data_IF_854241219818
#
_entry.id   IF_854241219818
#
_cell.length_a   1.000
_cell.length_b   1.000
_cell.length_c   1.000
_cell.angle_alpha   90.00
_cell.angle_beta   90.00
_cell.angle_gamma   90.00
#
_symmetry.space_group_name_H-M   'P 1'
#
loop_
_entity.id
_entity.type
_entity.pdbx_description
1 polymer ?
#
# COMPACT_ATOMS: atom_id res chain seq x y z
N UNK A 1 -18.91 -21.30 -9.50
CA UNK A 1 -18.86 -21.28 -8.32
C UNK A 1 -17.47 -21.27 -7.80
N UNK A 2 -17.39 -19.99 -7.38
CA UNK A 2 -15.24 -20.24 -6.31
C UNK A 2 -15.64 -20.79 -5.53
N UNK A 3 -14.53 -21.52 -5.02
CA UNK A 3 -14.48 -22.05 -3.72
C UNK A 3 -14.82 -21.26 -2.45
N UNK A 4 -14.72 -20.02 -2.64
CA UNK A 4 -15.24 -19.47 -1.62
C UNK A 4 -16.72 -19.05 -1.27
N UNK A 5 -17.21 -19.22 -2.27
CA UNK A 5 -18.69 -18.83 -2.17
C UNK A 5 -19.66 -20.35 -1.46
N UNK A 6 -19.09 -21.32 -1.96
CA UNK A 6 -19.18 -22.49 -1.67
C UNK A 6 -18.90 -22.60 0.11
N UNK A 7 -17.77 -21.71 0.49
CA UNK A 7 -17.23 -21.55 2.06
C UNK A 7 -18.29 -20.99 2.80
N UNK A 8 -18.79 -19.87 2.10
CA UNK A 8 -19.67 -18.82 2.44
C UNK A 8 -21.34 -18.99 2.86
N UNK A 9 -21.30 -20.02 2.11
CA UNK A 9 -22.79 -20.98 1.88
C UNK A 9 -22.73 -21.72 2.80
N UNK A 10 -21.90 -22.34 3.05
CA UNK A 10 -20.90 -23.55 4.24
C UNK A 10 -21.20 -23.53 5.76
N UNK A 11 -20.88 -21.88 5.73
CA UNK A 11 -20.48 -20.95 6.78
C UNK A 11 -21.75 -20.43 7.66
N UNK A 12 -22.69 -20.31 6.27
CA UNK A 12 -24.09 -19.43 6.66
C UNK A 12 -24.83 -20.69 7.41
N UNK A 13 -24.79 -22.37 6.72
CA UNK A 13 -25.50 -23.37 7.09
C UNK A 13 -25.04 -23.86 8.26
N UNK A 14 -23.89 -23.71 8.91
CA UNK A 14 -23.66 -24.18 10.12
C UNK A 14 -22.99 -22.93 11.00
N UNK A 15 -24.22 -22.01 11.25
CA UNK A 15 -23.79 -20.98 12.28
C UNK A 15 -23.75 -21.46 13.16
N UNK A 16 -23.26 -22.55 14.44
CA UNK A 16 -23.72 -22.72 15.84
C UNK A 16 -22.52 -24.14 16.05
N UNK A 17 -22.34 -23.35 17.21
CA UNK A 17 -21.33 -24.46 17.47
C UNK A 17 -19.51 -24.92 17.49
N UNK A 18 -19.03 -26.23 18.28
CA UNK A 18 -17.49 -26.53 17.68
C UNK A 18 -17.40 -26.85 15.86
N UNK A 19 -18.60 -27.29 15.33
CA UNK A 19 -17.85 -27.39 13.97
C UNK A 19 -17.78 -26.06 13.00
N UNK A 20 -18.46 -25.05 13.18
CA UNK A 20 -18.68 -23.73 12.84
C UNK A 20 -16.98 -23.41 13.18
N UNK A 21 -16.62 -23.53 14.95
CA UNK A 21 -15.15 -23.23 14.91
C UNK A 21 -14.08 -23.93 13.73
N UNK A 22 -14.31 -24.97 13.54
CA UNK A 22 -13.33 -26.14 13.27
C UNK A 22 -13.27 -25.45 11.36
N UNK A 23 -14.60 -25.63 11.22
CA UNK A 23 -15.01 -24.85 9.57
C UNK A 23 -13.62 -23.26 9.58
N UNK A 24 -14.55 -22.26 9.83
CA UNK A 24 -13.84 -20.86 10.04
C UNK A 24 -11.91 -21.39 10.05
N UNK A 25 -11.58 -22.01 11.06
CA UNK A 25 -10.00 -22.51 10.75
C UNK A 25 -9.78 -22.90 10.10
N UNK A 26 -10.24 -23.94 9.53
CA UNK A 26 -9.88 -24.54 7.74
C UNK A 26 -10.18 -23.16 6.50
N UNK A 27 -11.00 -22.25 6.78
CA UNK A 27 -11.08 -21.26 5.79
C UNK A 27 -10.70 -20.25 6.50
N UNK A 28 -10.19 -20.08 7.52
CA UNK A 28 -9.13 -18.87 7.97
C UNK A 28 -7.62 -19.38 7.14
N UNK A 29 -7.39 -20.73 6.72
CA UNK A 29 -6.33 -20.86 6.43
C UNK A 29 -6.06 -20.57 5.16
N UNK A 30 -7.71 -20.46 4.07
CA UNK A 30 -7.51 -19.95 2.63
C UNK A 30 -7.44 -18.44 2.60
N UNK A 31 -7.90 -17.51 3.91
CA UNK A 31 -7.35 -15.93 3.66
C UNK A 31 -5.79 -15.72 3.57
N UNK A 32 -5.00 -16.75 4.02
CA UNK A 32 -3.73 -16.49 4.21
C UNK A 32 -3.00 -16.23 3.79
N UNK A 33 -3.49 -16.04 1.72
CA UNK A 33 -3.12 -15.04 1.05
C UNK A 33 -3.21 -13.69 0.68
N UNK A 34 -4.27 -13.20 1.25
CA UNK A 34 -5.19 -11.60 1.59
C UNK A 34 -3.62 -11.36 2.61
N UNK A 35 -3.10 -10.27 2.02
CA UNK A 35 -2.17 -9.32 2.22
C UNK A 35 -2.68 -8.62 3.27
N UNK A 36 -3.82 -7.78 3.03
CA UNK A 36 -3.64 -6.37 3.23
C UNK A 36 -5.23 -6.23 3.83
N UNK A 37 -5.17 -4.68 4.53
CA UNK A 37 -6.04 -4.02 4.92
C UNK A 37 -6.46 -3.07 4.08
N UNK A 38 -5.69 -2.95 3.12
CA UNK A 38 -5.66 -1.81 2.33
C UNK A 38 -6.01 -1.96 1.07
N UNK A 39 -7.26 -1.46 0.43
CA UNK A 39 -8.11 -1.92 -1.15
C UNK A 39 -8.76 -0.17 -1.00
N UNK A 40 -8.84 -1.04 -2.54
CA UNK A 40 -9.28 0.82 -3.82
C UNK A 40 -10.21 0.25 -3.70
N UNK A 41 -11.26 1.32 -3.98
CA UNK A 41 -12.90 1.19 -5.13
C UNK A 41 -12.39 2.44 -5.88
N UNK A 42 -12.19 1.95 -6.92
CA UNK A 42 -12.22 2.74 -8.40
C UNK A 42 -13.75 3.68 -8.66
N UNK A 43 -13.89 4.62 -9.32
CA UNK A 43 -15.04 5.44 -9.59
C UNK A 43 -16.46 4.26 -11.18
N UNK A 44 -15.24 3.57 -11.47
CA UNK A 44 -16.11 2.33 -11.97
C UNK A 44 -16.76 1.00 -11.18
N UNK A 45 -16.54 1.29 -9.29
CA UNK A 45 -17.23 0.59 -8.67
C UNK A 45 -16.30 -0.98 -8.60
N UNK A 46 -14.91 -0.98 -9.27
CA UNK A 46 -13.90 -2.22 -9.34
C UNK A 46 -13.10 -1.90 -8.00
N UNK A 47 -13.54 -3.51 -7.32
CA UNK A 47 -12.61 -3.60 -6.11
C UNK A 47 -11.13 -4.07 -6.14
N UNK A 48 -9.84 -3.49 -6.05
CA UNK A 48 -8.85 -4.03 -5.94
C UNK A 48 -8.39 -4.57 -4.63
N UNK A 49 -7.65 -5.75 -4.49
CA UNK A 49 -7.11 -6.47 -3.00
C UNK A 49 -5.79 -6.55 -3.84
N UNK A 50 -4.71 -6.48 -2.74
CA UNK A 50 -3.26 -6.88 -2.93
C UNK A 50 -2.94 -8.79 -2.49
N UNK A 51 -2.23 -9.17 -2.67
CA UNK A 51 -1.67 -10.29 -2.18
C UNK A 51 -0.72 -10.52 -1.45
N UNK A 52 -0.12 -11.78 -0.36
CA UNK A 52 1.07 -11.95 -0.15
C UNK A 52 2.03 -12.37 -0.91
N UNK A 53 1.30 -12.62 -2.08
CA UNK A 53 2.70 -13.22 -2.54
C UNK A 53 2.73 -12.50 -4.31
N UNK A 54 2.29 -11.33 -4.25
CA UNK A 54 2.67 -10.27 -5.25
C UNK A 54 1.62 -9.98 -6.00
N UNK A 55 -0.02 -10.29 -5.88
CA UNK A 55 -0.91 -10.07 -6.73
C UNK A 55 -1.89 -8.96 -6.78
N UNK A 56 -2.15 -8.67 -7.71
CA UNK A 56 -3.34 -7.97 -7.65
C UNK A 56 -4.89 -8.38 -8.15
N UNK A 57 -5.46 -8.14 -7.34
CA UNK A 57 -7.27 -8.89 -7.94
C UNK A 57 -7.88 -7.63 -7.95
N UNK A 58 -8.68 -7.89 -9.26
CA UNK A 58 -10.33 -6.82 -9.09
C UNK A 58 -11.19 -7.42 -9.33
N UNK A 59 -12.76 -6.87 -8.68
CA UNK A 59 -13.40 -7.26 -8.53
C UNK A 59 -14.15 -6.27 -9.18
N UNK A 60 -15.55 -6.66 -9.97
CA UNK A 60 -16.61 -5.74 -9.52
C UNK A 60 -18.08 -6.55 -10.36
N UNK A 61 -19.20 -5.81 -10.24
CA UNK A 61 -20.07 -6.22 -10.91
C UNK A 61 -20.47 -7.14 -11.46
N UNK A 62 -21.23 -8.19 -11.68
CA UNK A 62 -20.98 -9.07 -13.28
C UNK A 62 -22.17 -7.94 -13.95
N UNK A 63 -23.33 -7.48 -13.32
CA UNK A 63 -24.02 -6.89 -14.19
C UNK A 63 -24.14 -5.55 -13.43
N UNK A 64 -23.56 -4.43 -13.74
CA UNK A 64 -23.46 -3.03 -12.68
C UNK A 64 -24.60 -2.22 -12.67
N UNK A 65 -25.72 -2.71 -13.39
CA UNK A 65 -27.11 -2.15 -13.61
C UNK A 65 -28.11 -2.75 -12.11
N UNK A 66 -27.71 -3.68 -12.17
CA UNK A 66 -28.61 -4.15 -11.08
C UNK A 66 -27.72 -4.31 -9.54
N UNK A 67 -27.84 -3.67 -8.98
CA UNK A 67 -27.58 -3.62 -7.08
C UNK A 67 -27.27 -5.18 -6.55
N UNK A 68 -28.12 -6.57 -7.45
CA UNK A 68 -28.11 -7.39 -6.53
C UNK A 68 -26.94 -8.21 -6.83
N UNK A 69 -26.32 -7.98 -8.12
CA UNK A 69 -25.37 -8.49 -9.34
C UNK A 69 -24.68 -9.12 -8.08
N UNK A 70 -24.09 -10.60 -8.95
CA UNK A 70 -22.56 -11.23 -8.26
C UNK A 70 -21.86 -10.48 -8.68
N UNK A 71 -20.71 -10.09 -7.21
CA UNK A 71 -19.75 -9.73 -7.63
C UNK A 71 -18.35 -10.93 -8.26
N UNK A 72 -17.83 -10.34 -9.41
CA UNK A 72 -16.49 -11.57 -10.08
C UNK A 72 -15.40 -10.66 -10.52
N UNK A 73 -14.49 -11.70 -10.68
CA UNK A 73 -12.98 -11.54 -10.55
C UNK A 73 -13.50 -11.22 -11.76
N UNK A 74 -12.47 -9.79 -12.37
CA UNK A 74 -12.65 -9.08 -13.79
C UNK A 74 -11.23 -9.77 -14.40
N UNK A 75 -10.10 -8.76 -12.86
CA UNK A 75 -8.61 -9.01 -13.87
C UNK A 75 -7.84 -9.37 -12.78
N UNK A 76 -6.81 -9.66 -12.78
CA UNK A 76 -5.71 -10.02 -12.52
C UNK A 76 -4.23 -9.69 -12.93
N UNK A 77 -3.47 -9.36 -12.07
CA UNK A 77 -2.25 -9.22 -12.11
C UNK A 77 -0.70 -9.96 -11.46
N UNK A 78 -0.14 -10.65 -11.64
CA UNK A 78 0.75 -11.23 -10.83
C UNK A 78 2.24 -10.15 -10.98
N UNK A 79 2.81 -9.81 -10.03
CA UNK A 79 4.08 -9.32 -10.22
C UNK A 79 5.14 -10.27 -10.97
N UNK A 80 6.21 -9.45 -11.90
CA UNK A 80 6.91 -9.70 -12.37
C UNK A 80 7.99 -10.41 -11.12
N UNK A 81 8.82 -11.43 -11.19
CA UNK A 81 10.00 -12.71 -10.50
C UNK A 81 10.49 -11.57 -9.44
N UNK A 82 11.18 -10.47 -10.43
CA UNK A 82 11.93 -9.37 -9.69
C UNK A 82 11.41 -8.46 -8.37
N UNK A 83 10.16 -8.26 -8.70
CA UNK A 83 9.07 -7.47 -7.44
C UNK A 83 8.74 -8.48 -6.74
N UNK A 84 9.32 -7.85 -5.48
CA UNK A 84 9.14 -8.99 -4.68
C UNK A 84 8.56 -8.74 -2.96
N UNK A 85 7.97 -9.71 -2.22
CA UNK A 85 7.29 -9.52 -1.04
C UNK A 85 6.22 -8.82 -0.91
N UNK A 86 5.68 -9.22 0.29
CA UNK A 86 3.61 -9.07 0.32
C UNK A 86 3.36 -7.74 -0.53
N UNK A 87 2.29 -7.13 -0.80
CA UNK A 87 1.58 -6.11 -1.02
C UNK A 87 1.58 -5.24 0.43
N UNK A 88 1.88 -4.68 0.71
CA UNK A 88 1.53 -3.50 2.00
C UNK A 88 0.59 -2.64 1.74
N UNK A 89 1.10 -1.90 0.84
CA UNK A 89 0.09 -0.56 0.88
C UNK A 89 -0.82 -0.74 -0.82
N UNK A 90 -1.92 -0.12 -0.78
CA UNK A 90 -2.17 -0.11 -2.51
C UNK A 90 -3.40 1.24 -2.07
N UNK A 91 -2.92 2.11 -3.24
CA UNK A 91 -4.04 3.46 -3.67
C UNK A 91 -3.65 4.00 -5.28
N UNK A 92 -4.65 4.83 -5.26
CA UNK A 92 -5.19 5.14 -6.60
C UNK A 92 -3.91 6.70 -6.70
N UNK A 93 -3.78 6.73 -8.24
CA UNK A 93 -3.07 8.62 -8.42
C UNK A 93 -5.18 9.07 -8.59
N UNK A 94 -4.50 10.28 -8.55
CA UNK A 94 -5.87 11.29 -9.12
C UNK A 94 -6.40 11.14 -10.92
N UNK A 95 -5.32 11.16 -11.63
CA UNK A 95 -5.39 10.19 -13.18
C UNK A 95 -5.62 8.99 -13.19
N UNK A 96 -6.03 8.45 -12.36
CA UNK A 96 -6.69 6.66 -11.88
C UNK A 96 -5.36 5.68 -12.64
N UNK A 97 -4.14 5.81 -12.00
CA UNK A 97 -3.31 4.50 -11.77
C UNK A 97 -3.48 4.71 -10.20
N UNK A 98 -3.24 2.50 -10.19
CA UNK A 98 -3.31 1.98 -9.19
C UNK A 98 -1.96 2.15 -8.90
N UNK A 99 -1.67 2.50 -7.59
CA UNK A 99 -0.53 1.82 -7.42
C UNK A 99 -0.05 1.25 -5.95
N UNK A 100 0.70 0.24 -5.73
CA UNK A 100 1.14 -0.64 -4.69
C UNK A 100 2.44 -0.54 -4.35
N UNK A 101 2.36 -0.62 -3.34
CA UNK A 101 3.51 -0.99 -2.77
C UNK A 101 4.05 -1.87 -1.53
N UNK A 102 5.20 -2.90 -1.98
CA UNK A 102 5.73 -3.90 -1.52
C UNK A 102 6.30 -4.03 -0.24
N UNK A 103 6.27 -4.89 0.86
CA UNK A 103 7.70 -4.75 2.10
C UNK A 103 8.73 -4.92 2.35
N UNK A 104 9.23 -5.27 0.34
CA UNK A 104 10.39 -5.47 0.39
C UNK A 104 11.14 -3.94 -0.64
N UNK A 105 9.99 -2.87 -0.83
CA UNK A 105 10.31 -1.52 -1.28
C UNK A 105 10.53 -1.61 -2.66
N UNK A 106 9.34 -2.26 -3.10
CA UNK A 106 8.76 -2.15 -4.71
C UNK A 106 8.01 -1.02 -4.49
N UNK A 107 7.81 -0.39 -5.92
CA UNK A 107 6.62 0.73 -6.03
C UNK A 107 6.08 0.05 -7.28
N UNK A 108 4.88 -0.86 -7.26
CA UNK A 108 4.08 -0.68 -9.10
C UNK A 108 3.12 -0.11 -9.02
N UNK A 109 3.22 0.81 -10.19
CA UNK A 109 1.86 1.55 -10.74
C UNK A 109 1.45 0.73 -11.75
N UNK A 110 -0.07 0.65 -11.83
CA UNK A 110 -0.37 -0.30 -12.45
C UNK A 110 -1.74 0.35 -13.35
N UNK A 111 -2.12 0.38 -14.93
CA UNK A 111 -3.37 0.56 -15.29
C UNK A 111 -4.83 0.02 -14.52
N UNK A 112 -6.24 0.55 -14.71
CA UNK A 112 -7.25 0.40 -13.72
C UNK A 112 -7.50 -1.22 -14.84
N UNK A 113 -7.22 -1.37 -15.82
CA UNK A 113 -7.42 -2.97 -16.54
C UNK A 113 -6.00 -3.99 -16.04
N UNK A 114 -4.98 -3.44 -15.25
CA UNK A 114 -4.25 -4.22 -14.81
C UNK A 114 -3.11 -5.04 -16.27
N UNK A 115 -3.37 -4.21 -17.12
CA UNK A 115 -2.65 -4.47 -18.59
C UNK A 115 -1.10 -3.99 -18.65
N UNK A 116 -1.03 -2.84 -18.24
CA UNK A 116 0.11 -1.94 -18.02
C UNK A 116 0.74 -1.65 -16.79
N UNK A 117 1.75 -1.72 -16.60
CA UNK A 117 2.60 -1.42 -15.56
C UNK A 117 3.86 -1.00 -15.76
N UNK A 118 4.52 -0.54 -14.55
CA UNK A 118 5.68 0.48 -14.58
C UNK A 118 6.40 0.09 -13.02
N UNK A 119 7.46 -0.35 -12.73
CA UNK A 119 7.74 -0.34 -10.93
C UNK A 119 9.64 0.15 -11.55
N UNK A 120 9.58 0.50 -9.68
CA UNK A 120 10.58 1.26 -9.62
C UNK A 120 11.05 0.50 -7.84
N UNK A 121 12.42 0.50 -7.89
CA UNK A 121 13.05 0.38 -6.32
C UNK A 121 13.35 1.24 -5.57
N UNK A 122 12.84 1.28 -4.37
CA UNK A 122 12.84 2.44 -3.39
C UNK A 122 14.17 2.30 -3.16
N UNK A 123 14.91 3.81 -2.87
CA UNK A 123 16.79 3.58 -2.44
C UNK A 123 16.54 3.00 -0.74
N UNK A 124 17.46 3.02 -0.28
CA UNK A 124 18.48 2.36 0.89
C UNK A 124 16.94 0.97 1.23
N UNK A 125 16.65 0.58 0.28
CA UNK A 125 15.77 -1.23 0.63
C UNK A 125 16.96 -2.47 0.29
N UNK A 126 18.01 -1.82 0.23
CA UNK A 126 18.78 -3.50 0.10
C UNK A 126 19.00 -4.10 1.16
N UNK A 127 18.58 -5.48 1.31
CA UNK A 127 18.34 -6.48 2.54
C UNK A 127 17.08 -6.15 3.23
N UNK A 128 16.06 -5.41 2.34
CA UNK A 128 14.69 -5.23 3.04
C UNK A 128 14.17 -6.93 3.16
N UNK A 129 14.53 -7.83 2.11
CA UNK A 129 13.87 -9.14 1.98
C UNK A 129 14.76 -9.97 3.76
N UNK A 130 15.79 -9.53 3.95
CA UNK A 130 16.44 -10.70 4.92
C UNK A 130 15.70 -9.68 6.37
N UNK A 131 14.86 -8.38 6.77
CA UNK A 131 13.97 -8.00 7.91
C UNK A 131 12.91 -8.84 7.77
N UNK A 132 12.11 -9.15 6.43
CA UNK A 132 11.08 -9.74 6.71
C UNK A 132 10.62 -10.95 7.15
N UNK A 133 12.23 -11.82 7.26
CA UNK A 133 12.03 -12.97 7.53
C UNK A 133 12.32 -13.25 9.01
N UNK A 134 12.22 -12.26 9.97
CA UNK A 134 12.83 -12.42 11.08
C UNK A 134 11.92 -12.96 12.10
N UNK A 135 11.24 -13.49 13.07
CA UNK A 135 10.56 -13.85 14.07
C UNK A 135 9.61 -12.33 14.99
N UNK A 136 10.45 -11.86 14.56
CA UNK A 136 9.42 -10.13 15.22
C UNK A 136 10.15 -9.40 14.22
N UNK A 137 9.65 -9.88 12.98
CA UNK A 137 9.86 -9.25 11.18
C UNK A 137 8.45 -8.18 11.20
N UNK A 138 9.32 -7.07 10.74
CA UNK A 138 8.20 -6.21 11.21
C UNK A 138 9.31 -5.64 9.59
N UNK A 139 8.46 -5.93 8.54
CA UNK A 139 8.74 -5.93 7.14
C UNK A 139 9.62 -4.21 7.01
N UNK A 140 10.16 -4.38 5.56
CA UNK A 140 10.51 -2.67 5.76
C UNK A 140 10.06 -1.56 5.66
N UNK A 141 8.50 -2.39 4.20
CA UNK A 141 7.50 -1.13 4.65
C UNK A 141 6.51 -2.11 5.46
N UNK A 142 5.88 -1.22 5.73
CA UNK A 142 4.59 -1.26 6.81
C UNK A 142 3.08 -1.23 6.78
N UNK A 143 3.02 0.04 6.57
CA UNK A 143 1.55 0.68 6.43
C UNK A 143 1.48 1.24 4.88
N UNK A 144 0.35 1.61 4.70
CA UNK A 144 -0.11 2.30 3.02
C UNK A 144 0.62 3.72 3.20
N UNK A 145 0.38 4.28 2.09
CA UNK A 145 1.10 5.47 1.45
C UNK A 145 0.14 6.68 1.44
N UNK A 146 -0.05 7.85 1.19
CA UNK A 146 -0.64 8.97 0.41
C UNK A 146 0.01 9.50 -0.36
N UNK A 147 -1.01 9.57 -1.61
CA UNK A 147 -1.07 10.18 -2.49
C UNK A 147 -1.24 12.16 -2.86
N UNK A 148 -0.36 12.77 -3.21
CA UNK A 148 -1.22 14.18 -3.84
C UNK A 148 -1.56 13.82 -5.22
N UNK A 149 -2.39 15.04 -5.82
CA UNK A 149 -2.90 15.53 -6.78
C UNK A 149 -1.70 15.63 -7.75
N UNK A 150 -0.54 15.93 -7.33
CA UNK A 150 0.59 15.93 -8.27
C UNK A 150 1.25 15.36 -8.62
N UNK A 151 0.47 13.72 -8.06
CA UNK A 151 1.22 12.29 -8.56
C UNK A 151 2.44 12.21 -7.32
N UNK A 152 2.79 13.03 -6.29
CA UNK A 152 3.41 12.47 -5.30
C UNK A 152 3.22 11.37 -4.61
N UNK A 153 4.04 10.23 -4.40
CA UNK A 153 3.66 8.88 -3.78
C UNK A 153 4.27 9.29 -2.44
N UNK A 154 3.66 9.05 -0.77
CA UNK A 154 4.83 8.92 0.33
C UNK A 154 4.90 8.15 0.93
N UNK A 155 5.32 7.72 0.84
CA UNK A 155 5.76 6.31 1.48
C UNK A 155 6.93 6.13 2.51
N UNK A 156 6.45 5.61 3.71
CA UNK A 156 7.44 5.24 5.24
C UNK A 156 8.23 3.92 4.96
N UNK A 157 9.35 3.82 4.67
CA UNK A 157 10.19 2.64 5.38
C UNK A 157 10.63 2.87 6.85
N UNK A 158 11.51 1.95 7.11
CA UNK A 158 11.74 1.41 8.71
C UNK A 158 12.47 2.81 9.71
N UNK A 159 12.99 3.37 8.42
CA UNK A 159 14.33 4.82 8.85
C UNK A 159 14.35 5.87 8.15
N UNK A 160 13.00 5.98 6.67
CA UNK A 160 13.46 6.84 5.52
C UNK A 160 11.98 7.13 5.67
N UNK A 161 11.16 8.21 5.41
CA UNK A 161 10.22 9.09 4.18
C UNK A 161 10.55 8.97 2.96
N UNK A 162 9.83 9.00 2.11
CA UNK A 162 10.27 8.71 0.71
C UNK A 162 9.41 9.52 -0.05
N UNK A 163 9.38 10.45 -1.38
CA UNK A 163 8.71 10.83 -2.13
C UNK A 163 8.87 10.21 -3.21
N UNK A 164 7.97 9.53 -4.06
CA UNK A 164 8.37 8.74 -5.70
C UNK A 164 7.50 9.40 -6.32
N UNK A 165 7.84 9.91 -7.41
CA UNK A 165 6.73 10.61 -8.40
C UNK A 165 5.85 9.81 -9.29
N UNK A 166 4.79 9.86 -9.30
CA UNK A 166 3.97 9.30 -10.96
C UNK A 166 4.40 10.41 -11.70
N UNK A 167 4.88 10.48 -13.26
CA UNK A 167 5.29 11.60 -13.96
C UNK A 167 3.70 11.08 -15.13
N UNK A 168 3.05 10.64 -14.95
CA UNK A 168 2.31 10.04 -16.47
C UNK A 168 2.55 9.07 -17.20
N UNK A 169 3.83 8.72 -17.29
CA UNK A 169 4.48 7.94 -18.36
C UNK A 169 5.35 6.82 -17.18
N UNK A 170 5.70 7.28 -15.87
CA UNK A 170 6.52 6.00 -15.04
C UNK A 170 6.37 6.82 -13.84
N UNK A 171 7.07 5.75 -13.13
CA UNK A 171 7.54 6.12 -11.42
C UNK A 171 9.00 6.81 -11.64
N UNK A 172 9.34 7.40 -10.42
CA UNK A 172 10.51 8.51 -10.42
C UNK A 172 10.97 8.72 -9.12
N UNK A 173 12.41 8.57 -8.76
CA UNK A 173 13.23 8.50 -7.52
C UNK A 173 14.14 9.43 -7.89
N UNK A 174 13.97 10.61 -8.87
CA UNK A 174 14.66 11.37 -9.57
C UNK A 174 14.34 12.70 -8.38
N UNK A 175 14.98 13.77 -7.99
CA UNK A 175 15.22 14.66 -7.57
C UNK A 175 14.59 16.12 -8.72
N UNK A 176 14.89 15.55 -10.07
CA UNK A 176 14.55 16.74 -10.81
C UNK A 176 13.15 16.66 -11.16
N UNK A 177 12.25 15.32 -10.72
CA UNK A 177 11.00 14.73 -10.80
C UNK A 177 10.70 15.35 -9.68
N UNK A 178 10.99 16.14 -8.95
CA UNK A 178 10.57 16.62 -7.77
C UNK A 178 10.81 15.28 -6.31
N UNK A 179 11.16 13.96 -6.52
CA UNK A 179 11.45 13.24 -5.87
C UNK A 179 12.41 13.52 -4.32
N UNK A 180 12.08 13.09 -3.39
CA UNK A 180 13.11 12.86 -2.22
C UNK A 180 13.04 12.05 -1.36
N UNK A 181 14.06 11.26 -0.63
CA UNK A 181 14.29 10.50 0.45
C UNK A 181 15.04 11.24 2.01
N UNK A 182 14.24 11.47 2.95
CA UNK A 182 14.89 11.76 4.01
C UNK A 182 14.30 10.91 5.70
N UNK A 183 15.64 10.83 6.21
CA UNK A 183 15.74 9.80 7.17
C UNK A 183 14.73 10.66 8.80
N UNK A 184 14.32 9.58 9.18
CA UNK A 184 13.54 10.09 10.70
C UNK A 184 13.81 8.85 11.61
N UNK A 185 13.86 9.53 13.24
CA UNK A 185 14.34 8.42 14.25
C UNK A 185 13.46 7.55 14.12
N UNK A 186 14.61 6.18 14.64
CA UNK A 186 13.97 4.99 14.88
C UNK A 186 14.73 4.76 15.65
N UNK A 187 15.01 4.50 16.63
CA UNK A 187 15.23 4.12 18.68
C UNK A 187 15.33 2.39 18.68
N UNK A 188 13.33 2.30 18.13
CA UNK A 188 12.73 0.90 18.36
C UNK A 188 13.09 0.23 17.05
N UNK A 189 13.75 0.79 16.37
CA UNK A 189 14.04 0.18 15.24
C UNK A 189 12.80 -0.72 14.47
N UNK A 190 11.73 -0.11 14.65
CA UNK A 190 10.35 -0.11 13.85
C UNK A 190 9.92 0.01 12.80
N UNK A 191 10.02 1.12 12.57
CA UNK A 191 9.62 2.13 11.95
C UNK A 191 8.85 3.10 12.59
N UNK A 192 7.74 3.89 11.44
CA UNK A 192 6.68 4.31 11.95
C UNK A 192 5.55 3.31 12.34
N UNK A 193 4.40 3.39 12.93
CA UNK A 193 3.47 2.95 12.98
C UNK A 193 2.35 3.78 12.15
N UNK A 194 2.45 4.64 11.76
CA UNK A 194 1.90 5.30 11.05
C UNK A 194 1.88 5.61 9.47
N UNK A 195 0.29 5.12 8.94
CA UNK A 195 0.57 5.48 7.58
C UNK A 195 0.65 6.97 7.40
N UNK A 196 1.33 7.77 6.43
CA UNK A 196 1.93 9.13 6.06
C UNK A 196 0.36 9.66 5.53
N UNK A 197 0.34 11.01 5.92
CA UNK A 197 -1.03 11.68 6.24
C UNK A 197 -0.07 13.11 5.23
N UNK A 198 -1.36 13.49 4.58
CA UNK A 198 -1.04 14.78 3.88
C UNK A 198 -1.93 16.63 5.20
N UNK A 199 -0.51 17.35 4.95
CA UNK A 199 -0.89 18.88 5.35
C UNK A 199 -1.19 19.67 4.95
N UNK A 200 -1.58 20.61 4.86
CA UNK A 200 -1.31 21.76 3.90
C UNK A 200 -2.39 22.07 2.46
N UNK A 201 -3.00 23.06 2.02
CA UNK A 201 -3.80 22.92 0.47
C UNK A 201 -3.63 23.94 0.13
N UNK A 202 -3.87 24.34 -1.13
CA UNK A 202 -3.89 25.31 -2.01
C UNK A 202 -2.50 25.73 -1.61
N UNK A 203 -2.15 27.16 -1.12
CA UNK A 203 -1.13 28.42 -1.16
C UNK A 203 -0.34 28.03 0.38
N UNK A 204 -1.39 26.88 1.19
CA UNK A 204 -0.63 26.83 2.22
C UNK A 204 1.00 26.02 2.62
N UNK A 205 1.43 26.65 3.12
CA UNK A 205 2.74 25.20 3.54
C UNK A 205 2.36 23.48 3.75
N UNK A 206 2.86 22.94 2.45
CA UNK A 206 2.46 21.28 2.41
C UNK A 206 3.71 20.70 2.97
N UNK A 207 2.73 19.82 3.95
CA UNK A 207 3.55 18.61 4.37
C UNK A 207 3.15 17.20 4.27
N UNK A 208 3.72 16.08 4.39
CA UNK A 208 3.77 14.69 4.28
C UNK A 208 3.71 14.39 6.49
N UNK A 209 2.81 14.57 6.86
CA UNK A 209 3.44 13.82 8.51
C UNK A 209 3.00 12.14 8.74
N UNK A 210 4.65 12.16 9.65
CA UNK A 210 3.69 10.49 10.17
C UNK A 210 4.67 11.04 11.93
N UNK A 211 4.28 9.69 12.43
CA UNK A 211 5.14 9.20 14.06
C UNK A 211 6.33 9.28 13.86
N UNK A 212 7.54 9.39 14.54
CA UNK A 212 8.52 8.63 14.21
C UNK A 212 8.64 7.15 15.35
N UNK A 213 9.68 5.96 14.91
CA UNK A 213 9.59 5.35 15.59
C UNK A 213 10.59 4.91 17.47
N UNK A 214 10.66 6.09 17.63
CA UNK A 214 11.38 6.34 19.55
C UNK A 214 9.79 5.99 19.99
N UNK A 215 10.91 5.47 21.25
CA UNK A 215 10.07 5.25 22.53
C UNK A 215 9.01 6.46 22.84
N UNK A 216 9.76 7.73 22.86
CA UNK A 216 8.41 8.20 23.24
C UNK A 216 8.81 9.17 21.81
N UNK A 217 7.52 8.77 21.34
CA UNK A 217 7.33 9.32 19.37
C UNK A 217 6.87 10.50 19.32
N UNK A 218 7.53 11.15 18.14
CA UNK A 218 7.44 12.61 17.81
C UNK A 218 6.19 12.78 16.92
N UNK A 219 5.52 13.86 16.27
CA UNK A 219 4.88 14.17 15.49
C UNK A 219 6.57 14.64 14.50
N UNK A 220 6.66 13.88 13.44
CA UNK A 220 7.84 14.47 12.11
C UNK A 220 6.76 15.25 11.02
N UNK A 221 7.40 16.52 10.73
CA UNK A 221 6.92 16.96 9.24
C UNK A 221 7.92 17.04 8.48
N UNK A 222 7.78 16.45 7.29
CA UNK A 222 8.28 16.64 5.96
C UNK A 222 7.71 17.58 4.79
N UNK A 223 8.47 18.43 4.76
CA UNK A 223 8.12 19.33 3.38
C UNK A 223 7.79 18.51 2.51
N UNK A 224 6.54 18.51 1.39
CA UNK A 224 6.34 17.58 0.03
C UNK A 224 6.95 18.62 -0.61
N UNK A 225 7.69 19.79 -1.02
CA UNK A 225 7.99 20.43 -1.84
C UNK A 225 9.39 20.79 -1.48
N UNK A 226 10.02 21.83 -1.84
CA UNK A 226 11.05 23.03 -1.71
C UNK A 226 10.81 23.61 -0.47
N UNK A 227 12.20 23.65 0.54
CA UNK A 227 11.73 24.58 1.75
C UNK A 227 11.76 25.41 1.76
N UNK A 228 11.18 26.70 2.28
CA UNK A 228 11.65 27.68 2.00
C UNK A 228 13.03 28.39 1.95
N UNK A 229 13.43 29.40 1.64
CA UNK A 229 14.50 29.75 2.04
C UNK A 229 14.84 30.35 3.04
N UNK A 230 13.75 30.74 3.52
CA UNK A 230 14.01 31.85 5.00
C UNK A 230 13.36 30.95 6.21
N UNK A 231 13.48 29.81 5.53
CA UNK A 231 13.20 28.47 6.92
C UNK A 231 14.16 28.26 7.73
N UNK A 232 14.22 28.26 9.04
CA UNK A 232 14.77 28.12 9.73
C UNK A 232 14.82 26.89 10.57
N UNK A 233 15.17 25.73 11.11
CA UNK A 233 14.99 24.68 12.17
C UNK A 233 15.17 25.34 13.20
N UNK A 234 14.31 25.27 14.01
CA UNK A 234 14.35 25.35 15.57
C UNK A 234 14.92 24.18 16.42
N UNK A 235 16.03 24.86 17.55
CA UNK A 235 16.41 23.66 18.30
C UNK A 235 15.87 22.90 18.95
#
# INVERSE_FOLDING_TARGET
ESRADASIEKFDDNNSGFFALVHAFREASKLRDLANLYTVLDRDHRYYIGSKTGRITAYADEDPTDSRSKIIKQAEFQFPEEVTGPVMGLSMTYDGWLIAATEHGYVVAMSRDLLEYHTIRLQHSEGAEAKATKPTGYGWIRNGFAIDEEGGIYIASQQHMHKVVWTGDGLSTSTTDGAWTAEYLNGWGHGTGATPSLMGFGNEDAFVVITDGEPQMNMVLFWRDEIPADWEQLP
#
